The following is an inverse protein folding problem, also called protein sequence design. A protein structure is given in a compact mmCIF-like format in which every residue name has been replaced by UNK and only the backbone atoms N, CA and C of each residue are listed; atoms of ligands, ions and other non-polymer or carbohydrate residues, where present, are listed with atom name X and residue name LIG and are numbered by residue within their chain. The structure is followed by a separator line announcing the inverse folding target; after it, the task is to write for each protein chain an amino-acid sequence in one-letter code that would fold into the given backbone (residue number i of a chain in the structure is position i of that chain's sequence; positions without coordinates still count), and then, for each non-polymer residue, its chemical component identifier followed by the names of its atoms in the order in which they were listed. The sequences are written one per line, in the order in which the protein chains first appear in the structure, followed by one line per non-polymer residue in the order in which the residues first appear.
data_IF_909658806625
#
_entry.id   IF_909658806625
#
_cell.length_a   1.000
_cell.length_b   1.000
_cell.length_c   1.000
_cell.angle_alpha   90.00
_cell.angle_beta   90.00
_cell.angle_gamma   90.00
#
_symmetry.space_group_name_H-M   'P 1'
#
loop_
_entity.id
_entity.type
_entity.pdbx_description
1 polymer ?
#
# COMPACT_ATOMS: atom_id res chain seq x y z
N UNK A 1 1.28 -43.57 22.72
CA UNK A 1 0.26 -42.82 21.94
C UNK A 1 0.42 -41.35 21.77
N UNK A 2 0.63 -41.25 20.65
CA UNK A 2 1.27 -39.82 20.04
C UNK A 2 -0.29 -39.01 20.44
N UNK A 3 -0.20 -37.89 21.14
CA UNK A 3 -1.32 -37.06 21.43
C UNK A 3 -0.74 -35.91 20.29
N UNK A 4 -1.17 -36.12 18.60
CA UNK A 4 -1.62 -35.19 18.06
C UNK A 4 -2.42 -33.59 18.32
N UNK A 5 -1.49 -32.90 18.59
CA UNK A 5 -1.76 -31.34 18.68
C UNK A 5 -1.80 -31.15 17.01
N UNK A 6 -3.40 -30.88 16.76
CA UNK A 6 -4.01 -30.29 15.68
C UNK A 6 -3.80 -28.49 16.12
N UNK A 7 -2.90 -28.11 15.18
CA UNK A 7 -2.07 -27.05 15.03
C UNK A 7 -3.50 -26.06 14.09
N UNK A 8 -4.52 -25.84 14.50
CA UNK A 8 -5.09 -24.89 13.91
C UNK A 8 -4.98 -23.08 13.71
N UNK A 9 -3.53 -23.61 12.94
CA UNK A 9 -3.28 -22.13 12.22
C UNK A 9 -4.33 -21.43 11.69
N UNK A 10 -5.15 -20.61 12.34
CA UNK A 10 -5.59 -19.15 11.74
C UNK A 10 -4.43 -18.63 10.95
N UNK A 11 -4.81 -18.48 9.98
CA UNK A 11 -3.86 -17.66 8.48
C UNK A 11 -4.32 -16.44 9.35
N UNK A 12 -3.34 -15.90 9.82
CA UNK A 12 -3.46 -13.96 9.93
C UNK A 12 -3.70 -13.48 8.72
N UNK A 13 -4.88 -12.93 8.39
CA UNK A 13 -5.39 -12.17 7.46
C UNK A 13 -5.62 -11.01 8.18
N UNK A 14 -4.90 -9.52 7.34
CA UNK A 14 -5.07 -8.49 7.41
C UNK A 14 -5.47 -7.39 6.65
N UNK A 15 -5.70 -6.71 6.31
CA UNK A 15 -6.06 -5.52 5.19
C UNK A 15 -6.42 -3.76 6.02
N UNK A 16 -5.83 -3.17 5.10
CA UNK A 16 -6.01 -2.30 5.46
C UNK A 16 -6.54 -1.19 4.18
N UNK A 17 -7.92 -0.32 3.93
CA UNK A 17 -8.58 -0.08 4.86
C UNK A 17 -9.03 -1.66 5.25
N UNK A 18 -9.74 -1.49 6.77
CA UNK A 18 -10.09 -2.78 7.06
C UNK A 18 -11.56 -3.48 6.56
N UNK A 19 -11.58 -4.37 5.76
CA UNK A 19 -12.60 -5.38 5.38
C UNK A 19 -13.67 -5.31 6.69
N UNK A 20 -15.12 -5.42 6.77
CA UNK A 20 -16.16 -5.73 7.56
C UNK A 20 -15.78 -7.10 8.57
N UNK A 21 -15.46 -6.82 9.21
CA UNK A 21 -14.34 -8.02 10.26
C UNK A 21 -13.02 -7.87 10.57
N UNK A 22 -13.13 -6.67 11.34
CA UNK A 22 -11.89 -6.67 12.56
C UNK A 22 -10.35 -6.49 12.40
N UNK A 23 -9.64 -5.71 11.99
CA UNK A 23 -8.24 -5.32 11.88
C UNK A 23 -8.37 -3.89 13.07
N UNK A 24 -8.05 -3.87 14.15
CA UNK A 24 -7.66 -2.91 14.99
C UNK A 24 -6.36 -2.00 14.45
N UNK A 25 -6.96 -0.39 14.54
CA UNK A 25 -5.09 0.24 14.15
C UNK A 25 -4.29 -0.29 14.88
N UNK A 26 -3.87 -0.48 16.05
CA UNK A 26 -3.03 -1.10 16.39
C UNK A 26 -2.13 -2.20 15.92
N UNK A 27 -2.50 -2.98 14.76
CA UNK A 27 -2.26 -4.15 14.52
C UNK A 27 -1.09 -3.09 12.96
N UNK A 28 -1.30 -2.54 12.63
CA UNK A 28 -0.91 -1.50 11.55
C UNK A 28 0.81 -0.90 11.96
N UNK A 29 1.15 -0.88 13.15
CA UNK A 29 2.11 -0.48 14.13
C UNK A 29 3.28 -1.57 14.23
N UNK A 30 3.10 -2.60 13.95
CA UNK A 30 3.45 -3.93 14.29
C UNK A 30 3.81 -4.65 12.56
N UNK A 31 5.49 -5.35 13.14
CA UNK A 31 5.59 -6.35 12.13
C UNK A 31 4.38 -7.58 11.59
N UNK A 32 4.26 -7.63 10.12
CA UNK A 32 5.16 -7.18 9.24
C UNK A 32 4.29 -6.23 8.62
N UNK A 33 3.97 -5.32 9.44
CA UNK A 33 2.94 -4.12 8.60
C UNK A 33 3.78 -3.23 7.85
N UNK A 34 4.43 -2.35 8.84
CA UNK A 34 5.87 -1.41 8.62
C UNK A 34 6.28 -1.58 7.15
N UNK A 35 6.74 -3.20 7.07
CA UNK A 35 8.30 -3.75 6.78
C UNK A 35 7.59 -3.88 5.32
N UNK A 36 6.30 -4.68 5.45
CA UNK A 36 5.54 -4.71 3.66
C UNK A 36 5.64 -3.39 2.76
N UNK A 37 5.13 -2.47 3.57
CA UNK A 37 4.66 -1.06 3.08
C UNK A 37 6.43 -0.44 2.65
N UNK A 38 7.09 -0.37 3.55
CA UNK A 38 8.45 0.08 3.02
C UNK A 38 9.19 -0.50 1.74
N UNK A 39 8.67 -1.98 2.23
CA UNK A 39 9.53 -2.63 1.25
C UNK A 39 8.67 -2.83 -0.75
N UNK A 40 7.59 -1.98 -0.19
CA UNK A 40 6.58 -1.54 -1.77
C UNK A 40 7.33 -0.40 -1.99
N UNK A 41 7.43 0.26 -1.00
CA UNK A 41 7.88 2.45 -1.67
C UNK A 41 9.20 1.98 -2.20
N UNK A 42 10.53 1.04 -1.63
CA UNK A 42 11.40 1.10 -1.84
C UNK A 42 11.63 0.41 -3.21
N UNK A 43 10.73 -0.69 -3.89
CA UNK A 43 10.70 -1.33 -4.87
C UNK A 43 10.30 -0.41 -6.36
N UNK A 44 9.05 0.74 -5.37
CA UNK A 44 8.73 2.10 -6.35
C UNK A 44 9.73 2.56 -6.26
N UNK A 45 10.73 3.51 -5.66
CA UNK A 45 11.70 4.29 -6.00
C UNK A 45 12.57 4.02 -6.42
N UNK A 46 13.04 2.67 -6.32
CA UNK A 46 14.36 1.88 -7.72
C UNK A 46 13.98 2.40 -8.76
N UNK A 47 12.65 2.38 -9.37
CA UNK A 47 12.38 2.26 -10.53
C UNK A 47 12.53 3.61 -11.58
N UNK A 48 12.74 3.37 -12.78
CA UNK A 48 13.16 4.76 -13.57
C UNK A 48 11.73 5.61 -13.64
N UNK A 49 10.92 4.89 -13.67
CA UNK A 49 9.90 6.03 -13.50
C UNK A 49 9.28 6.37 -12.69
N UNK A 50 10.20 6.49 -11.32
CA UNK A 50 9.58 7.03 -9.94
C UNK A 50 11.42 8.06 -9.40
N UNK A 51 12.57 7.72 -10.29
CA UNK A 51 13.16 8.38 -9.83
C UNK A 51 13.23 10.06 -9.98
N UNK A 52 12.26 10.52 -10.43
CA UNK A 52 11.94 12.23 -10.56
C UNK A 52 11.21 12.69 -9.25
N UNK A 53 11.44 11.59 -8.48
CA UNK A 53 9.91 12.21 -7.30
C UNK A 53 11.28 13.16 -6.66
N UNK A 54 11.04 13.69 -5.80
CA UNK A 54 12.11 15.05 -4.58
C UNK A 54 12.19 14.24 -3.57
N UNK A 55 13.61 14.08 -3.20
CA UNK A 55 14.18 13.73 -2.09
C UNK A 55 14.14 15.01 -1.03
N UNK A 56 12.96 14.60 -0.01
CA UNK A 56 12.81 13.81 0.55
C UNK A 56 11.41 12.42 0.03
N UNK A 57 11.45 11.95 0.13
CA UNK A 57 10.30 10.60 -0.31
C UNK A 57 8.91 10.97 0.47
N UNK A 58 7.81 11.08 0.15
CA UNK A 58 6.21 11.69 0.48
C UNK A 58 5.64 10.49 0.15
N UNK A 59 4.69 10.31 1.32
CA UNK A 59 3.96 8.71 1.43
C UNK A 59 2.94 9.28 2.29
N UNK A 60 1.85 8.57 1.96
CA UNK A 60 0.63 8.45 2.98
C UNK A 60 0.20 7.36 2.82
N UNK A 61 -0.52 7.19 4.18
CA UNK A 61 -1.06 5.64 4.34
C UNK A 61 -2.61 5.69 4.33
N UNK A 62 -3.43 4.55 4.12
CA UNK A 62 -4.51 3.97 3.90
C UNK A 62 -5.21 4.57 4.97
N UNK A 63 -6.38 4.92 4.92
CA UNK A 63 -7.47 5.42 5.85
C UNK A 63 -7.23 4.97 6.97
N UNK A 64 -7.45 5.55 8.64
CA UNK A 64 -7.43 4.07 9.35
C UNK A 64 -6.09 3.68 10.46
N UNK A 65 -4.93 4.06 9.54
CA UNK A 65 -3.52 3.93 9.90
C UNK A 65 -3.32 5.28 10.72
N UNK A 66 -2.86 5.18 11.63
CA UNK A 66 -1.82 6.87 12.16
C UNK A 66 -0.98 6.97 12.38
N UNK A 67 -0.72 8.30 12.96
CA UNK A 67 0.63 8.76 12.64
C UNK A 67 2.03 7.85 13.22
N UNK A 68 2.04 6.97 13.84
CA UNK A 68 2.50 5.86 14.81
C UNK A 68 2.89 4.75 13.76
N UNK A 69 1.94 4.65 12.84
CA UNK A 69 2.26 3.51 11.47
C UNK A 69 3.05 4.37 10.41
N UNK A 70 2.83 5.52 10.59
CA UNK A 70 3.71 6.28 9.66
C UNK A 70 5.32 6.80 9.92
N UNK A 71 5.24 6.68 11.19
CA UNK A 71 6.16 6.91 12.00
C UNK A 71 7.21 5.67 11.76
N UNK A 72 6.81 4.26 12.04
CA UNK A 72 7.24 2.18 11.87
C UNK A 72 7.54 2.58 10.63
N UNK A 73 6.58 2.74 9.60
CA UNK A 73 7.10 2.78 7.91
C UNK A 73 8.17 3.80 7.42
N UNK A 74 7.99 4.79 8.50
CA UNK A 74 9.31 5.89 7.70
C UNK A 74 10.74 4.90 8.18
N UNK A 75 10.88 4.82 9.52
CA UNK A 75 12.10 4.04 10.50
C UNK A 75 12.54 2.71 9.33
N UNK A 76 11.15 1.70 8.80
CA UNK A 76 12.10 0.99 7.99
C UNK A 76 12.44 1.06 6.91
N UNK A 77 12.16 3.02 6.15
CA UNK A 77 12.47 3.36 5.01
C UNK A 77 14.16 3.77 5.02
N UNK A 78 14.38 4.15 6.67
CA UNK A 78 15.47 5.00 6.76
C UNK A 78 16.41 3.70 7.26
N UNK A 79 16.12 2.69 7.13
CA UNK A 79 17.22 1.25 7.57
C UNK A 79 17.69 0.86 5.95
N UNK A 80 17.26 1.47 4.67
CA UNK A 80 17.13 1.71 3.37
C UNK A 80 17.48 2.57 3.13
N UNK A 81 18.25 3.74 3.76
CA UNK A 81 18.90 5.21 3.68
C UNK A 81 18.16 5.72 2.74
N UNK A 82 16.54 5.82 2.33
CA UNK A 82 15.81 6.47 2.14
C UNK A 82 15.34 7.14 3.17
N UNK A 83 15.63 8.71 2.84
CA UNK A 83 14.64 9.62 3.34
C UNK A 83 13.45 10.42 3.11
N UNK A 84 12.29 10.57 4.29
CA UNK A 84 10.82 10.74 4.41
C UNK A 84 10.84 11.92 4.49
N UNK A 85 9.46 12.72 4.36
CA UNK A 85 9.12 13.88 4.52
C UNK A 85 7.38 13.92 4.21
N UNK A 86 7.24 14.65 5.82
CA UNK A 86 5.27 14.55 6.16
C UNK A 86 4.76 15.06 5.48
N UNK A 87 5.64 16.29 4.11
CA UNK A 87 4.75 16.85 3.57
C UNK A 87 3.80 15.69 2.71
N UNK A 88 2.25 16.26 2.08
CA UNK A 88 1.48 15.29 1.96
C UNK A 88 1.13 15.34 0.57
N UNK A 89 1.78 16.57 -0.40
CA UNK A 89 1.77 16.85 -1.61
C UNK A 89 2.41 16.02 -3.11
N UNK A 90 2.26 15.56 -3.67
CA UNK A 90 2.68 14.94 -4.65
C UNK A 90 3.77 13.36 -4.33
N UNK A 91 2.73 12.66 -3.14
CA UNK A 91 3.69 11.36 -2.43
C UNK A 91 3.17 10.47 -3.33
N UNK A 92 3.53 9.18 -2.98
CA UNK A 92 3.38 7.38 -3.38
C UNK A 92 2.52 7.35 -2.00
N UNK A 93 0.59 7.55 -2.11
CA UNK A 93 -0.49 7.33 -1.72
C UNK A 93 -0.45 5.44 -1.71
N UNK A 94 -0.42 5.15 -0.41
CA UNK A 94 -0.76 3.54 0.05
C UNK A 94 -2.63 3.62 0.33
N UNK A 95 -2.77 3.21 -0.86
CA UNK A 95 -4.29 2.81 -1.23
C UNK A 95 -4.96 1.32 -0.39
N UNK A 96 -4.35 0.14 -0.32
CA UNK A 96 -4.61 -0.86 0.22
C UNK A 96 -3.26 -1.72 0.84
N UNK A 97 -3.54 -1.89 1.82
CA UNK A 97 -2.67 -3.23 2.27
C UNK A 97 -3.24 -4.29 2.76
N UNK A 98 -2.59 -6.05 2.11
CA UNK A 98 -3.62 -6.57 2.50
C UNK A 98 -2.69 -8.11 2.62
N UNK A 99 -2.41 -8.85 3.91
CA UNK A 99 -1.41 -9.32 4.23
C UNK A 99 -2.16 -10.78 4.23
N UNK A 100 -1.72 -11.82 4.02
CA UNK A 100 -2.21 -13.19 4.18
C UNK A 100 -0.88 -14.32 4.53
N UNK A 101 -0.71 -14.38 5.67
CA UNK A 101 0.42 -14.95 6.41
C UNK A 101 1.79 -14.66 5.67
N UNK A 102 2.77 -15.33 5.06
CA UNK A 102 3.82 -15.10 4.32
C UNK A 102 3.46 -14.04 2.86
N UNK A 103 2.69 -13.93 2.28
CA UNK A 103 2.29 -13.09 1.41
C UNK A 103 1.35 -11.55 1.64
N UNK A 104 1.91 -10.55 0.58
CA UNK A 104 1.09 -9.48 0.60
C UNK A 104 0.92 -8.96 -0.44
N UNK A 105 -0.39 -8.14 -0.69
CA UNK A 105 -0.38 -7.25 -1.66
C UNK A 105 -0.91 -5.71 -1.50
N UNK A 106 0.05 -4.62 -2.09
CA UNK A 106 -0.03 -3.42 -1.53
C UNK A 106 -0.61 -2.72 -2.72
N UNK A 107 -1.42 -2.19 -2.53
CA UNK A 107 -2.08 -1.21 -4.04
C UNK A 107 -1.94 0.06 -3.74
N UNK A 108 -0.99 0.95 -4.35
CA UNK A 108 -0.79 2.26 -4.36
C UNK A 108 -0.89 3.11 -6.03
N UNK A 109 -1.33 4.12 -5.45
CA UNK A 109 -1.19 5.21 -6.41
C UNK A 109 0.29 6.13 -6.40
N UNK A 110 0.85 6.27 -7.43
CA UNK A 110 2.04 6.91 -7.65
C UNK A 110 1.93 8.00 -8.67
N UNK A 111 2.63 9.24 -8.25
CA UNK A 111 2.74 10.37 -9.00
C UNK A 111 3.59 9.75 -10.25
N UNK A 112 3.43 10.33 -11.66
CA UNK A 112 3.80 10.01 -12.82
C UNK A 112 4.66 11.93 -12.89
N UNK A 113 5.65 12.01 -13.65
CA UNK A 113 5.82 13.04 -14.30
C UNK A 113 4.66 13.95 -15.17
N UNK A 114 4.34 13.57 -16.08
CA UNK A 114 3.21 13.40 -16.43
C UNK A 114 2.04 12.75 -16.43
N UNK A 115 0.38 13.39 -16.37
CA UNK A 115 -0.68 12.94 -16.96
C UNK A 115 -0.69 12.35 -15.22
N UNK A 116 -1.51 11.72 -14.80
CA UNK A 116 -2.56 11.19 -13.81
C UNK A 116 -1.78 10.44 -12.74
N UNK A 117 -1.74 10.07 -11.37
CA UNK A 117 -1.38 8.86 -10.88
C UNK A 117 -1.53 7.61 -11.32
N UNK A 118 -0.13 6.79 -11.27
CA UNK A 118 -0.11 5.00 -11.91
C UNK A 118 -0.51 4.71 -10.80
N UNK A 119 -1.48 3.87 -11.09
CA UNK A 119 -1.79 2.68 -10.14
C UNK A 119 -1.22 1.70 -10.37
N UNK A 120 -0.67 0.72 -9.28
CA UNK A 120 0.22 -0.34 -8.99
C UNK A 120 -0.03 -1.27 -7.82
N UNK A 121 -0.11 -2.09 -8.22
CA UNK A 121 -0.61 -3.34 -7.06
C UNK A 121 0.52 -4.16 -7.66
N UNK A 122 0.95 -4.46 -6.11
CA UNK A 122 2.40 -5.06 -5.61
C UNK A 122 2.40 -6.68 -4.92
N UNK A 123 3.03 -7.89 -5.84
CA UNK A 123 2.67 -8.96 -4.82
C UNK A 123 3.78 -9.34 -4.06
N UNK A 124 3.66 -9.26 -2.63
CA UNK A 124 5.59 -9.49 -2.15
C UNK A 124 4.74 -10.95 -1.49
N UNK A 125 5.97 -11.64 -0.87
CA UNK A 125 6.42 -12.55 -0.60
C UNK A 125 7.56 -12.55 0.39
N UNK A 126 7.23 -13.60 1.93
CA UNK A 126 8.64 -14.10 2.65
C UNK A 126 8.14 -15.15 2.81
N UNK A 127 9.36 -15.89 3.23
CA UNK A 127 9.82 -17.14 3.94
C UNK A 127 10.29 -16.84 5.43
N UNK A 128 10.16 -18.04 6.23
CA UNK A 128 10.43 -18.26 7.52
C UNK A 128 11.86 -17.33 7.63
N UNK A 129 12.14 -16.17 8.01
CA UNK A 129 13.99 -15.69 8.56
C UNK A 129 14.25 -14.80 7.52
N UNK A 130 12.88 -15.11 6.46
CA UNK A 130 13.72 -13.43 5.48
C UNK A 130 13.03 -12.65 5.12
N UNK A 131 13.75 -12.00 4.81
CA UNK A 131 12.79 -10.31 4.64
C UNK A 131 11.91 -10.38 3.67
N UNK A 132 10.81 -9.43 3.57
CA UNK A 132 9.91 -9.15 2.45
C UNK A 132 10.81 -9.08 0.87
N UNK A 133 10.41 -9.52 -0.11
CA UNK A 133 10.54 -9.02 -1.14
C UNK A 133 8.88 -8.76 -2.29
N UNK A 134 9.09 -8.16 -3.64
CA UNK A 134 8.44 -8.24 -4.23
C UNK A 134 8.35 -9.17 -5.19
N UNK A 135 7.47 -10.10 -5.44
CA UNK A 135 7.54 -11.20 -6.77
C UNK A 135 6.67 -10.84 -7.93
N UNK A 136 5.72 -10.05 -7.45
CA UNK A 136 4.64 -9.80 -8.67
C UNK A 136 4.16 -8.18 -8.61
N UNK A 137 4.28 -7.71 -10.03
CA UNK A 137 4.06 -6.15 -10.31
C UNK A 137 2.82 -5.82 -11.45
N UNK A 138 1.99 -5.57 -10.96
CA UNK A 138 0.80 -5.21 -12.09
C UNK A 138 0.80 -3.46 -11.53
N UNK A 139 0.76 -2.90 -13.23
CA UNK A 139 0.56 -1.57 -13.31
C UNK A 139 -0.65 -1.21 -14.13
N UNK A 140 -1.69 -0.47 -13.55
CA UNK A 140 -2.86 -0.67 -14.33
C UNK A 140 -2.86 0.96 -15.23
N UNK A 141 -3.34 0.91 -16.56
CA UNK A 141 -3.32 1.21 -17.83
C UNK A 141 -5.15 1.71 -17.70
N UNK A 142 -5.10 2.96 -16.95
CA UNK A 142 -6.80 3.58 -17.84
C UNK A 142 -6.48 4.05 -18.70
N UNK A 143 -7.41 4.00 -19.57
CA UNK A 143 -7.64 5.34 -20.85
C UNK A 143 -8.27 6.46 -20.08
N UNK A 144 -7.47 7.77 -20.34
CA UNK A 144 -7.55 8.20 -19.88
C UNK A 144 -9.04 9.11 -20.50
N UNK A 145 -9.81 9.22 -21.59
CA UNK A 145 -10.50 9.64 -21.97
C UNK A 145 -11.98 8.85 -21.68
N UNK A 146 -11.78 7.72 -20.99
CA UNK A 146 -12.44 6.37 -20.46
C UNK A 146 -13.14 7.13 -19.12
N UNK A 147 -11.84 7.03 -18.35
CA UNK A 147 -12.45 7.98 -16.99
C UNK A 147 -12.78 9.02 -16.80
N UNK A 148 -12.43 10.74 -17.43
CA UNK A 148 -12.73 11.57 -17.77
C UNK A 148 -14.68 11.24 -17.76
N UNK A 149 -14.81 10.44 -19.18
CA UNK A 149 -16.24 10.52 -18.96
C UNK A 149 -17.20 9.97 -18.14
N UNK A 150 -16.63 8.70 -17.51
CA UNK A 150 -17.29 7.97 -16.42
C UNK A 150 -17.33 9.23 -15.17
N UNK A 151 -16.03 10.01 -15.22
CA UNK A 151 -16.48 11.23 -13.46
C UNK A 151 -17.50 12.23 -14.09
N UNK A 152 -17.41 12.28 -15.34
CA UNK A 152 -18.34 13.39 -15.53
C UNK A 152 -19.97 12.89 -15.98
N UNK A 153 -19.74 11.61 -15.63
CA UNK A 153 -21.29 11.06 -15.91
C UNK A 153 -21.74 10.98 -14.65
N UNK A 154 -21.09 10.44 -13.50
CA UNK A 154 -21.29 10.07 -11.94
C UNK A 154 -21.18 11.97 -11.21
N UNK A 155 -20.81 12.67 -11.69
CA UNK A 155 -21.07 14.20 -11.17
C UNK A 155 -22.50 14.36 -11.31
N UNK A 156 -22.66 14.04 -12.95
CA UNK A 156 -24.32 14.28 -13.42
C UNK A 156 -25.40 13.53 -12.94
N UNK A 157 -25.24 12.15 -12.66
CA UNK A 157 -25.70 11.11 -11.64
C UNK A 157 -25.71 11.55 -10.35
N UNK A 158 -25.16 12.44 -9.80
CA UNK A 158 -24.90 12.76 -8.64
C UNK A 158 -25.89 14.08 -7.97
N UNK A 159 -25.76 14.67 -8.98
CA UNK A 159 -26.82 15.73 -9.17
C UNK A 159 -28.34 15.83 -9.63
N UNK A 160 -28.43 14.42 -10.31
CA UNK A 160 -29.68 14.19 -10.88
C UNK A 160 -30.84 13.00 -9.44
N UNK A 161 -29.59 12.93 -8.65
CA UNK A 161 -30.39 11.88 -7.65
C UNK A 161 -30.21 12.83 -6.31
N UNK A 162 -29.88 14.20 -5.78
CA UNK A 162 -29.95 14.51 -4.98
C UNK A 162 -30.68 15.84 -4.56
N UNK A 163 -31.96 15.45 -5.83
CA UNK A 163 -33.04 16.84 -6.46
C UNK A 163 -34.06 15.93 -5.91
#
# INVERSE_FOLDING_TARGET
MIMSLLAAGCANYGSYPPLEGKVTADESIKAPVPEVIATAIEWCVAREDFREQQKPIVFQLPVGMNEEAHQAVAEQLKQSNLNTSTTTENGIMIRSVRLFGLKAMVDMSVPRTYGSDQLVTLELQSYAFQPWRVVGANRWRFNEEQLERTKADMIQASVETGS
#
